data_IF_462416656382
#
_entry.id   IF_462416656382
#
_cell.length_a   1.000
_cell.length_b   1.000
_cell.length_c   1.000
_cell.angle_alpha   90.00
_cell.angle_beta   90.00
_cell.angle_gamma   90.00
#
_symmetry.space_group_name_H-M   'P 1'
#
loop_
_entity.id
_entity.type
_entity.pdbx_description
1 polymer ?
#
# COMPACT_ATOMS: atom_id res chain seq x y z
N UNK A 1 1.07 -8.44 41.99
CA UNK A 1 0.07 -8.00 41.17
C UNK A 1 0.24 -7.14 40.09
N UNK A 2 1.05 -7.99 38.82
CA UNK A 2 1.49 -7.50 38.05
C UNK A 2 0.29 -7.84 37.04
N UNK A 3 -0.05 -6.77 36.34
CA UNK A 3 -0.48 -6.73 34.79
C UNK A 3 -0.08 -6.94 33.65
N UNK A 4 0.10 -7.88 33.25
CA UNK A 4 0.52 -8.42 31.98
C UNK A 4 -0.27 -8.20 30.89
N UNK A 5 -0.71 -6.84 30.67
CA UNK A 5 -1.72 -6.61 29.41
C UNK A 5 -1.29 -7.98 27.52
N UNK A 6 -1.52 -8.35 27.92
CA UNK A 6 -1.56 -9.81 26.74
C UNK A 6 -1.43 -9.12 25.68
N UNK A 7 -0.43 -8.42 24.71
CA UNK A 7 -0.51 -8.28 23.08
C UNK A 7 -1.12 -9.58 22.73
N UNK A 8 -2.54 -9.11 22.09
CA UNK A 8 -3.17 -9.74 21.54
C UNK A 8 -3.32 -10.49 19.70
N UNK A 9 -1.39 -10.58 19.83
CA UNK A 9 -0.76 -11.40 18.21
C UNK A 9 -2.62 -11.80 17.45
N UNK A 10 -3.06 -10.68 16.51
CA UNK A 10 -4.32 -10.95 15.98
C UNK A 10 -3.81 -12.13 14.78
N UNK A 11 -4.35 -13.14 14.96
CA UNK A 11 -3.95 -14.33 14.04
C UNK A 11 -3.89 -14.02 12.46
N UNK A 12 -2.38 -14.50 12.37
CA UNK A 12 -1.98 -14.49 10.54
C UNK A 12 -2.86 -14.99 9.93
N UNK A 13 -4.16 -15.54 9.61
CA UNK A 13 -5.45 -16.21 9.58
C UNK A 13 -6.13 -14.73 8.78
N UNK A 14 -6.42 -13.59 9.96
CA UNK A 14 -7.19 -12.40 9.74
C UNK A 14 -6.54 -11.63 8.44
N UNK A 15 -5.38 -11.35 8.41
CA UNK A 15 -4.22 -10.59 7.61
C UNK A 15 -4.42 -11.01 6.10
N UNK A 16 -4.59 -12.41 5.95
CA UNK A 16 -4.35 -13.12 4.74
C UNK A 16 -6.33 -12.82 3.98
N UNK A 17 -6.99 -12.95 4.90
CA UNK A 17 -8.63 -12.58 4.58
C UNK A 17 -8.87 -11.67 3.87
N UNK A 18 -8.14 -10.50 4.62
CA UNK A 18 -8.35 -9.36 4.40
C UNK A 18 -7.06 -8.98 3.14
N UNK A 19 -6.20 -9.04 2.87
CA UNK A 19 -5.46 -9.19 1.73
C UNK A 19 -5.88 -9.64 0.00
N UNK A 20 -6.73 -11.00 0.48
CA UNK A 20 -7.79 -11.77 -0.32
C UNK A 20 -9.05 -10.82 -0.97
N UNK A 21 -9.34 -10.06 -0.03
CA UNK A 21 -10.84 -9.68 -0.86
C UNK A 21 -10.50 -7.96 -1.43
N UNK A 22 -9.04 -7.38 -0.87
CA UNK A 22 -8.30 -6.45 -1.73
C UNK A 22 -8.12 -6.89 -2.71
N UNK A 23 -7.09 -7.73 -3.39
CA UNK A 23 -7.24 -8.57 -4.44
C UNK A 23 -8.03 -8.98 -5.01
N UNK A 24 -9.20 -9.74 -4.65
CA UNK A 24 -10.45 -9.96 -5.13
C UNK A 24 -11.16 -9.14 -6.24
N UNK A 25 -11.01 -8.04 -5.01
CA UNK A 25 -12.29 -6.59 -5.19
C UNK A 25 -11.58 -6.16 -6.66
N UNK A 26 -9.85 -6.20 -6.65
CA UNK A 26 -9.58 -5.01 -7.84
C UNK A 26 -9.36 -5.82 -9.12
N UNK A 27 -9.64 -7.26 -8.75
CA UNK A 27 -9.66 -8.21 -9.81
C UNK A 27 -10.51 -8.33 -10.55
N UNK A 28 -11.40 -7.67 -9.79
CA UNK A 28 -12.98 -8.16 -10.68
C UNK A 28 -13.34 -6.12 -10.65
N UNK A 29 -12.45 -5.29 -11.08
CA UNK A 29 -12.67 -3.84 -10.62
C UNK A 29 -13.46 -3.27 -9.88
N UNK A 30 -13.79 -3.69 -8.82
CA UNK A 30 -14.99 -3.42 -8.23
C UNK A 30 -14.27 -2.89 -6.89
N UNK A 31 -15.04 -1.31 -6.08
CA UNK A 31 -14.58 -1.49 -4.92
C UNK A 31 -15.61 -1.93 -3.85
N UNK A 32 -14.67 -1.91 -2.52
CA UNK A 32 -15.25 -2.69 -1.39
C UNK A 32 -15.95 -1.11 -0.54
N UNK A 33 -17.40 -1.34 -0.23
CA UNK A 33 -17.84 -0.34 0.55
C UNK A 33 -17.41 0.05 2.06
N UNK A 34 -16.68 -0.90 2.51
CA UNK A 34 -15.54 -1.01 3.97
C UNK A 34 -14.48 -1.34 3.62
N UNK A 35 -13.69 -1.55 4.58
CA UNK A 35 -12.64 -2.07 5.04
C UNK A 35 -12.79 -3.44 5.48
N UNK A 36 -12.08 -4.33 4.80
CA UNK A 36 -12.67 -6.01 4.78
C UNK A 36 -12.27 -6.58 6.02
N UNK A 37 -12.45 -6.07 7.20
CA UNK A 37 -12.23 -7.32 8.48
C UNK A 37 -11.57 -5.97 9.54
N UNK A 38 -10.72 -6.10 10.50
CA UNK A 38 -10.59 -4.95 11.34
C UNK A 38 -8.95 -4.19 11.04
N UNK A 39 -9.17 -3.00 11.03
CA UNK A 39 -8.46 -2.41 10.64
C UNK A 39 -7.10 -2.55 11.18
N UNK A 40 -5.81 -2.60 10.85
CA UNK A 40 -4.82 -2.42 11.63
C UNK A 40 -4.64 -1.49 12.46
N UNK A 41 -3.75 -1.39 13.54
CA UNK A 41 -3.90 -0.62 14.41
C UNK A 41 -2.37 0.36 14.31
N UNK A 42 -1.31 -0.20 13.87
CA UNK A 42 0.04 0.55 13.49
C UNK A 42 0.40 0.02 11.69
N UNK A 43 1.13 0.95 11.44
CA UNK A 43 1.90 0.46 10.37
C UNK A 43 2.27 -0.84 9.63
N UNK A 44 3.33 -1.81 10.71
CA UNK A 44 3.68 -2.96 10.45
C UNK A 44 3.06 -3.78 9.88
N UNK A 45 1.71 -3.76 11.21
CA UNK A 45 0.56 -4.53 10.51
C UNK A 45 -0.01 -4.57 9.55
N UNK A 46 -0.21 -3.31 9.14
CA UNK A 46 -0.64 -2.73 7.71
C UNK A 46 -0.11 -3.17 6.64
N UNK A 47 1.45 -3.13 6.52
CA UNK A 47 2.52 -3.30 5.40
C UNK A 47 2.31 -5.24 5.73
N UNK A 48 2.01 -5.86 6.54
CA UNK A 48 2.22 -7.50 6.30
C UNK A 48 0.79 -7.94 5.74
N UNK A 49 -0.16 -6.90 5.83
CA UNK A 49 -1.30 -7.21 4.69
C UNK A 49 -0.92 -6.63 3.12
N UNK A 50 -0.62 -5.43 3.03
CA UNK A 50 -0.16 -5.01 2.02
C UNK A 50 0.80 -5.73 0.93
N UNK A 51 1.83 -6.66 1.92
CA UNK A 51 3.03 -8.16 1.78
C UNK A 51 1.87 -9.02 1.35
N UNK A 52 1.44 -9.33 1.63
CA UNK A 52 0.48 -10.74 1.36
C UNK A 52 -0.22 -10.52 0.19
N UNK A 53 -1.09 -9.27 0.10
CA UNK A 53 -1.95 -8.82 -1.19
C UNK A 53 -0.65 -8.46 -2.51
N UNK A 54 0.05 -7.73 -2.20
CA UNK A 54 1.54 -8.41 -3.04
C UNK A 54 2.26 -9.62 -3.76
N UNK A 55 2.33 -10.26 -2.80
CA UNK A 55 2.31 -11.69 -3.21
C UNK A 55 1.10 -12.51 -3.88
N UNK A 56 -0.24 -12.03 -3.53
CA UNK A 56 -1.37 -12.68 -4.23
C UNK A 56 -1.54 -12.30 -5.27
N UNK A 57 -1.08 -10.71 -5.84
CA UNK A 57 -1.11 -10.37 -7.69
C UNK A 57 -0.14 -10.88 -8.34
N UNK A 58 -0.67 -11.29 -9.44
CA UNK A 58 -0.08 -11.61 -10.34
C UNK A 58 0.47 -10.81 -11.25
N UNK A 59 1.51 -9.58 -10.88
CA UNK A 59 2.11 -8.33 -11.67
C UNK A 59 3.32 -8.04 -10.69
N UNK A 60 4.36 -7.38 -11.78
CA UNK A 60 5.61 -7.09 -10.68
C UNK A 60 5.68 -5.89 -10.42
N UNK A 61 6.17 -5.34 -8.93
CA UNK A 61 6.38 -4.24 -8.29
C UNK A 61 7.36 -3.62 -8.95
N UNK A 62 6.62 -2.17 -10.16
CA UNK A 62 8.09 -1.40 -10.79
C UNK A 62 8.36 -0.42 -9.61
N UNK A 63 7.55 0.25 -8.92
CA UNK A 63 7.38 1.39 -8.24
C UNK A 63 7.11 1.44 -6.65
N UNK A 64 6.94 2.63 -6.23
CA UNK A 64 6.08 3.17 -4.93
C UNK A 64 5.82 4.55 -4.86
N UNK A 65 4.47 4.71 -4.71
CA UNK A 65 3.66 5.78 -4.25
C UNK A 65 3.99 6.11 -3.05
N UNK A 66 4.05 6.89 -2.77
CA UNK A 66 4.28 7.22 -1.24
C UNK A 66 3.56 8.48 -1.10
N UNK A 67 2.34 8.16 0.08
CA UNK A 67 1.14 9.02 0.24
C UNK A 67 1.45 9.52 1.85
N UNK A 68 0.54 10.48 2.47
CA UNK A 68 0.63 10.79 2.98
C UNK A 68 -0.11 10.22 4.18
N UNK A 69 0.07 10.42 5.66
CA UNK A 69 -1.11 10.27 6.86
C UNK A 69 -1.36 11.36 7.63
N UNK A 70 -2.52 11.46 7.58
CA UNK A 70 -2.85 12.22 8.47
C UNK A 70 -2.87 12.44 9.94
N UNK A 71 -2.31 13.29 10.92
CA UNK A 71 -2.20 13.12 11.70
C UNK A 71 -2.86 12.66 12.77
N UNK A 72 -4.23 12.56 12.84
CA UNK A 72 -4.85 11.44 13.35
C UNK A 72 -5.26 10.41 13.12
N UNK A 73 -4.02 9.62 12.61
CA UNK A 73 -4.38 8.43 12.04
C UNK A 73 -3.14 7.87 12.19
N UNK A 74 -1.99 8.80 12.51
CA UNK A 74 -0.84 8.19 12.88
C UNK A 74 -0.92 7.34 13.99
N UNK A 75 0.24 6.10 13.89
CA UNK A 75 0.31 5.27 14.87
C UNK A 75 1.30 5.93 15.74
N UNK A 76 1.77 5.18 17.08
CA UNK A 76 2.98 5.61 17.66
C UNK A 76 4.35 5.73 17.46
N UNK A 77 4.65 5.56 16.40
CA UNK A 77 6.32 5.43 15.37
C UNK A 77 6.17 7.29 14.61
N UNK A 78 4.88 7.73 14.98
CA UNK A 78 4.87 9.26 14.51
C UNK A 78 5.22 8.81 12.65
N UNK A 79 5.37 7.87 12.11
CA UNK A 79 5.47 8.37 10.48
C UNK A 79 4.46 8.93 9.70
N UNK A 80 4.59 9.48 9.01
CA UNK A 80 3.86 10.36 8.11
C UNK A 80 3.60 10.23 7.03
N UNK A 81 3.92 9.24 6.38
CA UNK A 81 4.46 8.27 4.84
C UNK A 81 4.33 7.00 5.30
N UNK A 82 3.26 6.43 4.04
CA UNK A 82 3.52 5.05 3.57
C UNK A 82 3.40 4.71 2.32
N UNK A 83 3.77 3.42 2.04
CA UNK A 83 4.67 3.20 1.27
C UNK A 83 3.07 2.15 -0.12
N UNK A 84 2.91 2.41 -1.06
CA UNK A 84 1.83 1.60 -2.07
C UNK A 84 2.57 1.35 -3.36
N UNK A 85 2.17 -0.27 -3.38
CA UNK A 85 3.47 -0.73 -4.47
C UNK A 85 2.60 -0.34 -6.17
N UNK A 86 3.52 -0.16 -7.25
CA UNK A 86 3.02 0.82 -8.35
C UNK A 86 3.32 -1.06 -9.10
N UNK A 87 2.24 -1.39 -9.77
CA UNK A 87 2.52 -2.79 -10.87
C UNK A 87 2.68 -2.37 -12.07
N UNK A 88 3.52 -3.21 -13.05
CA UNK A 88 4.33 -2.77 -14.59
C UNK A 88 2.84 -2.56 -15.06
N UNK A 89 1.97 -3.49 -15.40
CA UNK A 89 0.66 -3.10 -16.05
C UNK A 89 -0.07 -1.80 -15.39
N UNK A 90 0.50 -1.14 -14.57
CA UNK A 90 -0.54 0.00 -14.42
C UNK A 90 0.51 1.56 -14.51
N UNK A 91 1.34 1.49 -15.19
CA UNK A 91 2.47 1.86 -15.71
C UNK A 91 2.13 2.50 -17.28
N UNK A 92 1.15 3.77 -17.59
CA UNK A 92 1.07 4.15 -19.04
C UNK A 92 1.50 5.35 -19.15
N UNK A 93 2.23 5.22 -20.81
CA UNK A 93 2.82 6.07 -21.31
C UNK A 93 2.20 6.72 -22.09
N UNK A 94 1.48 8.14 -21.56
CA UNK A 94 0.96 9.29 -22.33
C UNK A 94 1.69 10.01 -23.54
N UNK A 95 2.17 9.97 -23.55
CA UNK A 95 3.45 11.06 -24.18
C UNK A 95 2.80 10.75 -25.98
N UNK A 96 2.45 9.63 -26.26
CA UNK A 96 1.47 9.29 -28.28
C UNK A 96 0.28 10.14 -27.72
N UNK A 97 -0.23 10.45 -26.89
CA UNK A 97 -1.63 10.38 -27.53
C UNK A 97 -2.45 10.50 -25.80
N UNK A 98 -4.14 10.34 -25.94
CA UNK A 98 -4.59 10.03 -24.91
C UNK A 98 -4.84 8.68 -24.61
N UNK A 99 -5.08 8.04 -23.12
CA UNK A 99 -4.52 6.56 -22.62
C UNK A 99 -5.93 6.51 -21.33
N UNK A 100 -6.87 5.24 -22.15
CA UNK A 100 -7.42 4.75 -21.26
C UNK A 100 -6.97 4.10 -20.07
N UNK A 101 -7.34 4.61 -18.59
CA UNK A 101 -7.83 4.26 -17.43
C UNK A 101 -8.73 3.47 -16.85
N UNK A 102 -8.64 2.24 -16.50
CA UNK A 102 -9.83 1.74 -15.76
C UNK A 102 -9.74 2.08 -14.32
N UNK A 103 -11.12 2.49 -14.11
CA UNK A 103 -11.88 2.98 -12.81
C UNK A 103 -12.56 1.62 -12.42
N UNK A 104 -12.57 1.95 -10.70
CA UNK A 104 -13.32 0.81 -9.98
C UNK A 104 -14.80 1.38 -10.06
N UNK A 105 -15.52 0.22 -10.18
CA UNK A 105 -16.98 0.55 -10.16
C UNK A 105 -17.50 0.80 -8.86
N UNK A 106 -18.37 1.98 -8.36
CA UNK A 106 -18.57 2.01 -7.18
C UNK A 106 -17.47 3.00 -6.45
N UNK A 107 -16.34 3.04 -6.90
CA UNK A 107 -15.59 3.57 -6.56
C UNK A 107 -14.98 5.19 -6.76
N UNK A 108 -14.31 5.86 -6.73
CA UNK A 108 -13.80 7.34 -7.34
C UNK A 108 -12.50 7.44 -7.76
N UNK A 109 -12.31 8.23 -9.00
CA UNK A 109 -11.30 8.19 -9.92
C UNK A 109 -11.24 9.60 -10.04
N UNK A 110 -9.44 9.96 -9.20
CA UNK A 110 -9.15 11.60 -9.10
C UNK A 110 -7.90 11.08 -10.23
N UNK A 111 -7.25 12.71 -10.65
CA UNK A 111 -6.41 13.03 -11.45
C UNK A 111 -5.16 13.70 -10.41
N UNK A 112 -3.70 13.63 -10.14
CA UNK A 112 -3.10 13.92 -9.88
C UNK A 112 -1.70 14.44 -10.11
N UNK A 113 -1.47 15.65 -10.15
CA UNK A 113 -0.02 15.71 -10.65
C UNK A 113 1.13 15.31 -9.48
N UNK A 114 2.22 14.28 -9.68
CA UNK A 114 3.06 14.21 -8.76
C UNK A 114 4.33 14.06 -9.77
N UNK A 115 5.28 14.32 -8.88
CA UNK A 115 6.93 13.93 -8.99
C UNK A 115 7.24 12.44 -9.46
N UNK A 116 7.86 12.05 -10.33
CA UNK A 116 8.42 10.74 -10.42
C UNK A 116 9.83 10.91 -10.27
N UNK A 117 10.41 10.29 -9.13
CA UNK A 117 12.16 9.79 -9.00
C UNK A 117 11.95 8.43 -9.71
N UNK A 118 12.79 8.26 -10.34
CA UNK A 118 13.43 7.41 -11.24
C UNK A 118 14.55 6.75 -10.68
N UNK A 119 15.10 5.91 -10.42
CA UNK A 119 16.48 5.25 -9.26
C UNK A 119 17.17 4.69 -10.69
N UNK A 120 18.64 5.15 -11.07
CA UNK A 120 19.69 4.57 -11.45
C UNK A 120 20.23 3.62 -11.41
N UNK A 121 20.19 3.42 -10.14
CA UNK A 121 20.95 1.96 -9.18
C UNK A 121 20.25 1.94 -8.01
N UNK A 122 21.01 0.69 -7.56
CA UNK A 122 20.31 0.07 -6.15
C UNK A 122 20.63 0.90 -5.20
N UNK A 123 20.10 0.93 -3.90
CA UNK A 123 20.70 1.68 -2.83
C UNK A 123 21.46 0.23 -2.21
N UNK A 124 22.75 0.98 -1.86
CA UNK A 124 23.92 0.27 -1.35
C UNK A 124 22.84 -0.71 0.00
N UNK A 125 23.19 -1.86 0.32
CA UNK A 125 22.19 -2.63 0.97
C UNK A 125 22.89 -2.35 2.20
N UNK A 126 24.26 -2.15 2.85
CA UNK A 126 24.17 -1.91 4.19
C UNK A 126 23.96 0.32 4.67
N UNK A 127 23.09 0.46 3.37
CA UNK A 127 23.07 2.24 3.76
C UNK A 127 21.81 2.33 4.39
N UNK A 128 21.31 2.50 5.55
CA UNK A 128 19.68 2.37 6.06
C UNK A 128 19.26 4.04 6.82
N UNK A 129 20.76 4.69 6.62
CA UNK A 129 19.91 6.25 6.60
C UNK A 129 20.69 6.75 5.67
N UNK A 130 19.56 7.58 5.31
CA UNK A 130 19.79 8.91 4.00
C UNK A 130 19.12 10.68 4.81
N UNK A 131 20.41 11.58 4.36
CA UNK A 131 19.85 12.77 4.60
C UNK A 131 19.51 13.48 3.42
N UNK A 132 18.51 14.30 3.56
CA UNK A 132 18.74 15.17 2.20
C UNK A 132 19.72 16.01 1.89
N UNK A 133 20.19 15.99 0.74
CA UNK A 133 21.56 16.74 0.77
C UNK A 133 21.43 18.03 -0.37
#
# INVERSE_FOLDING_TARGET
MSNEHGKQDLPDQGLGEIARHFVSARQQGQSLPDFPGNIPEDLVTAYQVQDQAIALWDDQVVGWKVGYIAAERRDVSGDDRLLGPIFSRQLWNATGGTVEIPVFVGGFGAVEAEYVIQLQEDAPADKLHWTPE
#
